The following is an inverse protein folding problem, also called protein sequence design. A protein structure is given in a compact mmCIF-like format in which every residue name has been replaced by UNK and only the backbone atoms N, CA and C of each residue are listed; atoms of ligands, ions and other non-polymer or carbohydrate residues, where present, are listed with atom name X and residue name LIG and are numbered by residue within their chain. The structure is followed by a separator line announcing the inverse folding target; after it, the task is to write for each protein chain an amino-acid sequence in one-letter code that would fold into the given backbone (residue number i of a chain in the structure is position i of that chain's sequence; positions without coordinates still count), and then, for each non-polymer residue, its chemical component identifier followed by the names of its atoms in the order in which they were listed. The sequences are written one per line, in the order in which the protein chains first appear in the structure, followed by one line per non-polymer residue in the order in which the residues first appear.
data_IF_411997213796
#
_entry.id   IF_411997213796
#
_cell.length_a   1.000
_cell.length_b   1.000
_cell.length_c   1.000
_cell.angle_alpha   90.00
_cell.angle_beta   90.00
_cell.angle_gamma   90.00
#
_symmetry.space_group_name_H-M   'P 1'
#
loop_
_entity.id
_entity.type
_entity.pdbx_description
1 polymer ?
#
# COMPACT_ATOMS: atom_id res chain seq x y z
N UNK A 1 28.62 20.55 81.31
CA UNK A 1 28.50 21.97 80.55
C UNK A 1 27.36 21.54 79.77
N UNK A 2 26.21 22.12 79.90
CA UNK A 2 24.98 21.51 79.03
C UNK A 2 25.42 22.55 77.81
N UNK A 3 26.00 22.61 76.54
CA UNK A 3 26.16 23.51 75.57
C UNK A 3 24.69 23.51 74.88
N UNK A 4 24.00 25.27 75.06
CA UNK A 4 23.06 25.32 74.14
C UNK A 4 22.58 25.05 72.62
N UNK A 5 22.64 24.51 71.98
CA UNK A 5 22.60 24.66 70.21
C UNK A 5 21.96 25.99 70.05
N UNK A 6 22.39 26.87 69.59
CA UNK A 6 22.10 28.16 68.70
C UNK A 6 20.75 27.78 68.09
N UNK A 7 19.56 28.48 68.19
CA UNK A 7 18.24 28.41 67.62
C UNK A 7 18.29 28.35 66.13
N UNK A 8 19.40 29.18 65.77
CA UNK A 8 19.48 29.35 64.00
C UNK A 8 19.87 28.48 63.27
N UNK A 9 20.27 27.19 64.22
CA UNK A 9 20.67 25.75 63.56
C UNK A 9 18.84 24.99 63.29
N UNK A 10 18.02 25.14 63.77
CA UNK A 10 16.68 24.36 63.45
C UNK A 10 16.34 25.59 62.20
N UNK A 11 16.63 27.13 61.83
CA UNK A 11 16.10 27.59 60.62
C UNK A 11 16.85 27.02 59.78
N UNK A 12 17.99 26.08 59.56
CA UNK A 12 18.65 26.28 58.44
C UNK A 12 18.16 24.76 58.39
N UNK A 13 18.18 23.50 59.24
CA UNK A 13 17.81 22.68 59.02
C UNK A 13 16.02 22.25 58.08
N UNK A 14 15.89 23.01 58.67
CA UNK A 14 14.42 23.43 57.92
C UNK A 14 14.16 23.84 56.48
N UNK A 15 15.42 24.84 56.24
CA UNK A 15 15.25 25.50 54.81
C UNK A 15 16.20 24.33 53.99
N UNK A 16 16.75 24.17 54.67
CA UNK A 16 17.73 22.28 54.17
C UNK A 16 16.43 21.56 53.22
N UNK A 17 15.87 20.95 54.17
CA UNK A 17 14.39 19.87 54.30
C UNK A 17 13.72 20.41 53.27
N UNK A 18 13.24 22.11 53.09
CA UNK A 18 12.24 22.15 52.37
C UNK A 18 13.00 22.34 51.17
N UNK A 19 13.83 22.53 50.67
CA UNK A 19 14.60 22.48 49.06
C UNK A 19 15.14 20.98 48.46
N UNK A 20 15.27 20.63 49.12
CA UNK A 20 15.31 18.80 49.17
C UNK A 20 14.28 18.37 49.09
N UNK A 21 12.88 18.57 49.76
CA UNK A 21 11.51 17.72 49.41
C UNK A 21 11.22 18.61 48.41
N UNK A 22 11.21 20.05 47.67
CA UNK A 22 11.01 20.47 46.95
C UNK A 22 11.91 19.85 45.38
N UNK A 23 12.57 19.56 45.26
CA UNK A 23 14.04 18.67 44.80
C UNK A 23 13.06 17.54 44.29
N UNK A 24 13.18 16.95 45.40
CA UNK A 24 12.46 15.44 45.17
C UNK A 24 10.79 15.41 44.81
N UNK A 25 9.97 16.11 45.16
CA UNK A 25 8.86 16.37 44.23
C UNK A 25 8.68 17.05 42.74
N UNK A 26 9.53 17.30 42.41
CA UNK A 26 9.98 17.46 41.10
C UNK A 26 10.44 16.58 40.40
N UNK A 27 11.40 15.24 41.33
CA UNK A 27 11.84 14.33 40.61
C UNK A 27 10.95 13.07 40.10
N UNK A 28 9.95 13.56 41.29
CA UNK A 28 8.90 12.08 41.74
C UNK A 28 7.24 12.72 40.67
N UNK A 29 7.42 13.72 40.49
CA UNK A 29 6.36 14.34 39.80
C UNK A 29 6.40 14.19 37.94
N UNK A 30 7.79 14.41 37.63
CA UNK A 30 8.61 14.35 36.50
C UNK A 30 8.35 12.61 35.91
N UNK A 31 9.01 11.87 36.86
CA UNK A 31 8.75 10.46 36.65
C UNK A 31 7.30 10.24 36.00
N UNK A 32 6.30 10.46 37.07
CA UNK A 32 5.49 9.99 36.77
C UNK A 32 4.39 10.41 35.87
N UNK A 33 4.72 11.89 35.26
CA UNK A 33 4.63 12.37 34.07
C UNK A 33 4.87 12.00 32.84
N UNK A 34 6.35 11.32 33.00
CA UNK A 34 7.17 10.89 31.96
C UNK A 34 6.56 9.01 31.55
N UNK A 35 5.69 8.30 32.72
CA UNK A 35 5.39 7.13 32.47
C UNK A 35 3.63 7.20 32.06
N UNK A 36 3.07 7.95 32.37
CA UNK A 36 1.95 8.62 31.48
C UNK A 36 1.73 9.26 30.30
N UNK A 37 2.82 9.32 29.92
CA UNK A 37 3.38 9.76 28.66
C UNK A 37 3.72 8.60 27.75
N UNK A 38 4.49 8.09 28.47
CA UNK A 38 4.80 6.76 27.74
C UNK A 38 4.04 5.85 27.07
N UNK A 39 2.88 5.56 27.94
CA UNK A 39 1.95 4.27 27.84
C UNK A 39 0.84 4.98 27.02
N UNK A 40 0.37 5.65 26.81
CA UNK A 40 -0.45 6.97 25.86
C UNK A 40 0.35 6.50 24.91
N UNK A 41 1.46 7.08 24.48
CA UNK A 41 2.07 6.86 23.47
C UNK A 41 2.60 5.59 22.75
N UNK A 42 2.82 4.35 23.87
CA UNK A 42 2.46 2.94 23.87
C UNK A 42 1.04 2.82 23.00
N UNK A 43 -0.21 3.29 23.18
CA UNK A 43 -1.53 2.84 23.03
C UNK A 43 -1.48 3.36 22.08
N UNK A 44 -1.17 4.38 21.52
CA UNK A 44 -1.39 5.08 20.22
C UNK A 44 -0.57 4.58 19.13
N UNK A 45 0.86 4.07 19.31
CA UNK A 45 1.42 3.18 18.50
C UNK A 45 1.28 2.10 17.84
N UNK A 46 0.23 1.29 18.87
CA UNK A 46 -0.39 -0.12 19.14
C UNK A 46 -1.32 0.27 17.87
N UNK A 47 -2.39 1.22 18.10
CA UNK A 47 -3.53 1.03 17.08
C UNK A 47 -3.23 2.35 15.84
N UNK A 48 -2.15 2.70 15.74
CA UNK A 48 -1.89 3.25 14.31
C UNK A 48 -1.51 1.98 13.68
N UNK A 49 -0.40 1.34 14.12
CA UNK A 49 0.26 -0.27 13.53
C UNK A 49 -0.82 -1.32 13.05
N UNK A 50 -1.88 -1.46 14.17
CA UNK A 50 -3.25 -1.93 13.74
C UNK A 50 -3.87 -1.34 12.42
N UNK A 51 -4.48 0.13 12.52
CA UNK A 51 -4.75 0.39 11.35
C UNK A 51 -4.09 0.03 10.04
N UNK A 52 -2.49 0.37 10.30
CA UNK A 52 -1.67 0.19 9.15
C UNK A 52 -1.77 -1.48 8.57
N UNK A 53 -2.05 -2.21 9.48
CA UNK A 53 -1.59 -3.58 9.20
C UNK A 53 -3.19 -4.26 8.60
N UNK A 54 -4.08 -4.00 9.23
CA UNK A 54 -5.47 -3.54 8.59
C UNK A 54 -5.61 -3.15 7.23
N UNK A 55 -4.84 -2.23 6.84
CA UNK A 55 -4.86 -1.32 5.08
C UNK A 55 -3.83 -2.11 4.38
N UNK A 56 -2.97 -2.86 5.15
CA UNK A 56 -2.03 -4.05 4.41
C UNK A 56 -2.77 -5.33 4.02
N UNK A 57 -3.39 -5.80 4.62
CA UNK A 57 -4.21 -7.01 4.51
C UNK A 57 -5.79 -6.44 3.45
N UNK A 58 -6.48 -5.16 3.71
CA UNK A 58 -7.13 -4.64 2.39
C UNK A 58 -6.69 -4.85 0.99
N UNK A 59 -4.86 -4.52 0.72
CA UNK A 59 -4.62 -4.67 -0.49
C UNK A 59 -4.22 -6.32 -1.08
N UNK A 60 -4.21 -6.91 0.12
CA UNK A 60 -3.48 -8.49 -0.16
C UNK A 60 -5.41 -9.57 -0.45
N UNK A 61 -6.00 -8.90 0.08
CA UNK A 61 -7.35 -9.26 0.34
C UNK A 61 -8.36 -9.55 -1.06
N UNK A 62 -9.30 -10.17 -1.13
CA UNK A 62 -10.08 -10.77 -2.42
C UNK A 62 -10.81 -9.49 -2.52
N UNK A 63 -10.56 -8.88 -3.64
CA UNK A 63 -11.36 -7.09 -3.57
C UNK A 63 -12.80 -7.55 -4.43
N UNK A 64 -13.24 -8.46 -4.54
CA UNK A 64 -14.56 -9.03 -5.25
C UNK A 64 -16.15 -8.20 -4.85
N UNK A 65 -16.09 -7.45 -3.62
CA UNK A 65 -16.81 -6.28 -3.23
C UNK A 65 -16.48 -4.78 -3.13
N UNK A 66 -17.18 -4.19 -4.09
CA UNK A 66 -17.05 -2.42 -4.30
C UNK A 66 -17.63 -2.49 -2.50
N UNK A 67 -16.97 -1.64 -1.87
CA UNK A 67 -17.24 -1.14 -0.59
C UNK A 67 -17.15 -2.55 0.87
N UNK A 68 -15.84 -3.33 0.55
CA UNK A 68 -15.02 -3.99 1.55
C UNK A 68 -15.06 -3.12 2.46
N UNK A 69 -15.95 -3.04 3.49
CA UNK A 69 -16.15 -3.19 5.08
C UNK A 69 -15.96 -4.27 5.91
N UNK A 70 -14.53 -4.14 5.95
CA UNK A 70 -13.92 -5.64 6.72
C UNK A 70 -13.58 -4.89 8.07
N UNK A 71 -14.77 -5.82 8.85
CA UNK A 71 -14.40 -5.44 10.60
C UNK A 71 -13.97 -6.40 11.20
N UNK A 72 -12.25 -6.64 11.97
CA UNK A 72 -12.08 -8.00 12.14
C UNK A 72 -11.21 -7.01 13.29
N UNK A 73 -11.58 -8.33 14.65
CA UNK A 73 -11.47 -8.48 16.14
C UNK A 73 -9.79 -9.11 15.73
N UNK A 74 -8.53 -8.47 15.72
CA UNK A 74 -7.71 -8.80 15.86
C UNK A 74 -6.77 -9.98 16.77
N UNK A 75 -7.77 -9.63 18.13
CA UNK A 75 -7.35 -10.73 18.83
C UNK A 75 -8.73 -11.19 19.54
N UNK A 76 -9.71 -11.52 19.28
CA UNK A 76 -10.92 -11.79 19.73
C UNK A 76 -11.21 -11.70 20.94
N UNK A 77 -11.23 -10.59 21.77
CA UNK A 77 -11.01 -10.39 23.29
C UNK A 77 -12.35 -9.20 22.69
N UNK A 78 -12.37 -8.37 21.52
CA UNK A 78 -13.25 -7.56 21.81
C UNK A 78 -12.51 -5.73 21.49
N UNK A 79 -11.50 -5.81 22.37
CA UNK A 79 -10.86 -4.84 22.87
C UNK A 79 -9.92 -4.52 21.58
N UNK A 80 -9.71 -4.57 20.79
CA UNK A 80 -8.93 -4.08 19.48
C UNK A 80 -9.75 -4.67 17.95
N UNK A 81 -10.20 -3.58 17.74
CA UNK A 81 -10.92 -3.86 16.67
C UNK A 81 -10.27 -2.81 16.14
N UNK A 82 -10.56 -3.42 14.13
CA UNK A 82 -9.48 -2.69 13.06
C UNK A 82 -11.36 -3.05 11.92
N UNK A 83 -11.45 -1.80 11.30
CA UNK A 83 -12.42 -1.48 10.14
C UNK A 83 -11.54 -1.19 9.01
N UNK A 84 -11.93 -1.41 7.94
CA UNK A 84 -10.96 -1.20 6.47
C UNK A 84 -12.32 -0.93 5.81
N UNK A 85 -12.18 0.14 5.12
CA UNK A 85 -13.07 0.85 3.95
C UNK A 85 -12.32 0.99 2.57
N UNK A 86 -12.82 0.34 1.43
CA UNK A 86 -12.10 0.88 0.25
C UNK A 86 -13.19 1.46 -0.43
N UNK A 87 -13.00 2.44 -0.53
CA UNK A 87 -13.70 3.16 -1.78
C UNK A 87 -13.01 3.61 -3.26
N UNK A 88 -13.41 3.52 -4.40
CA UNK A 88 -13.16 3.56 -5.82
C UNK A 88 -13.07 5.26 -5.73
N UNK A 89 -11.49 5.64 -6.43
CA UNK A 89 -11.38 7.10 -6.97
C UNK A 89 -10.82 7.10 -8.46
N UNK A 90 -11.55 7.55 -9.00
CA UNK A 90 -11.00 7.44 -10.79
C UNK A 90 -10.26 5.90 -10.57
N UNK A 91 -8.99 6.09 -11.13
CA UNK A 91 -8.69 5.06 -11.58
C UNK A 91 -7.76 3.88 -10.34
N UNK A 92 -7.70 5.02 -9.03
CA UNK A 92 -7.16 4.77 -7.65
C UNK A 92 -8.33 4.00 -6.44
N UNK A 93 -8.29 3.34 -5.75
CA UNK A 93 -8.68 3.14 -4.73
C UNK A 93 -7.96 3.88 -3.44
N UNK A 94 -9.06 4.53 -3.02
CA UNK A 94 -9.19 5.03 -1.71
C UNK A 94 -9.08 4.29 -0.13
N UNK A 95 -8.17 4.29 0.23
CA UNK A 95 -8.33 3.40 1.40
C UNK A 95 -7.87 4.09 2.52
N UNK A 96 -8.90 3.65 3.67
CA UNK A 96 -9.42 4.11 4.58
C UNK A 96 -9.37 3.47 5.86
N UNK A 97 -8.00 2.97 7.10
CA UNK A 97 -8.39 1.68 7.86
C UNK A 97 -8.78 2.81 9.14
N UNK A 98 -9.56 2.41 9.83
CA UNK A 98 -9.51 2.74 11.34
C UNK A 98 -9.56 1.87 12.64
N UNK A 99 -8.86 1.71 13.47
CA UNK A 99 -8.25 0.86 15.12
C UNK A 99 -8.80 1.20 15.93
N UNK A 100 -9.19 0.47 16.91
CA UNK A 100 -9.94 1.30 18.43
C UNK A 100 -9.09 0.43 18.90
N UNK A 101 -8.61 0.69 19.94
CA UNK A 101 -8.50 -0.05 21.14
C UNK A 101 -8.62 0.83 22.63
N UNK A 102 -9.93 0.50 23.19
CA UNK A 102 -10.76 0.99 24.40
C UNK A 102 -10.85 2.28 23.96
N UNK A 103 -10.52 3.55 24.23
CA UNK A 103 -11.12 4.71 24.29
C UNK A 103 -10.26 5.97 22.97
N UNK A 104 -9.26 5.02 22.95
CA UNK A 104 -8.14 5.69 21.72
C UNK A 104 -8.25 4.67 20.21
N UNK A 105 -8.29 6.34 19.07
CA UNK A 105 -8.38 5.57 17.78
C UNK A 105 -7.43 6.21 16.95
N UNK A 106 -7.37 5.34 15.72
CA UNK A 106 -6.04 5.86 14.74
C UNK A 106 -6.73 5.83 13.49
N UNK A 107 -6.68 6.56 12.71
CA UNK A 107 -7.18 6.56 11.33
C UNK A 107 -6.05 6.63 10.31
N UNK A 108 -5.83 5.80 9.46
CA UNK A 108 -4.76 5.65 8.48
C UNK A 108 -5.55 5.64 6.99
N UNK A 109 -5.07 6.57 6.29
CA UNK A 109 -5.81 6.98 4.85
C UNK A 109 -4.83 6.82 3.57
N UNK A 110 -4.81 6.49 2.61
CA UNK A 110 -3.95 6.04 1.66
C UNK A 110 -4.42 5.79 0.29
N UNK A 111 -3.71 6.14 -1.15
CA UNK A 111 -4.47 5.34 -1.90
C UNK A 111 -3.71 3.77 -2.32
N UNK A 112 -4.65 3.01 -2.92
CA UNK A 112 -4.40 1.68 -3.86
C UNK A 112 -4.42 1.87 -5.02
N UNK A 113 -3.19 1.16 -5.91
CA UNK A 113 -3.39 1.60 -7.56
C UNK A 113 -2.76 0.07 -7.95
N UNK A 114 -2.69 -0.12 -9.11
CA UNK A 114 -2.51 -1.85 -9.28
C UNK A 114 -1.69 -0.90 -10.44
N UNK A 115 0.35 -1.43 -9.80
CA UNK A 115 1.58 -1.50 -10.36
C UNK A 115 1.20 -2.56 -11.81
N UNK A 116 0.50 -2.25 -13.07
CA UNK A 116 1.05 -3.11 -14.20
C UNK A 116 2.64 -3.36 -14.37
N UNK A 117 2.98 -4.52 -14.13
CA UNK A 117 4.02 -5.22 -14.32
C UNK A 117 3.85 -5.86 -15.73
N UNK A 118 3.52 -5.35 -16.57
CA UNK A 118 3.81 -5.90 -17.50
C UNK A 118 5.45 -5.56 -18.27
N UNK A 119 6.12 -6.98 -17.67
CA UNK A 119 7.73 -7.22 -18.49
C UNK A 119 7.11 -8.17 -19.66
N UNK A 120 5.86 -8.04 -19.86
CA UNK A 120 5.53 -9.15 -21.13
C UNK A 120 5.45 -8.14 -22.68
N UNK A 121 6.34 -8.40 -23.74
CA UNK A 121 6.27 -7.86 -25.03
C UNK A 121 5.20 -8.42 -25.72
N UNK A 122 4.96 -9.22 -25.56
CA UNK A 122 3.94 -10.32 -26.41
C UNK A 122 3.20 -11.00 -25.55
N UNK A 123 1.47 -11.18 -26.01
CA UNK A 123 0.98 -11.85 -25.16
C UNK A 123 -0.07 -12.42 -26.47
N UNK A 124 0.04 -13.57 -26.46
CA UNK A 124 -0.64 -14.24 -27.25
C UNK A 124 -1.96 -14.89 -27.06
N UNK A 125 -3.60 -15.25 -27.21
CA UNK A 125 -4.13 -15.87 -26.84
C UNK A 125 -4.11 -17.36 -26.90
N UNK A 126 -4.51 -18.26 -25.94
CA UNK A 126 -5.13 -19.49 -26.28
C UNK A 126 -5.37 -20.38 -27.30
N UNK A 127 -6.08 -19.59 -27.45
CA UNK A 127 -6.52 -20.09 -29.09
C UNK A 127 -5.72 -19.34 -30.46
N UNK A 128 -4.56 -18.94 -29.80
CA UNK A 128 -3.14 -18.86 -31.57
C UNK A 128 -2.63 -20.06 -31.49
N UNK A 129 -1.95 -20.27 -32.57
CA UNK A 129 -1.28 -21.25 -33.32
C UNK A 129 -0.18 -21.12 -32.39
N UNK A 130 1.44 -22.15 -32.63
CA UNK A 130 2.63 -21.90 -31.88
C UNK A 130 2.77 -20.59 -32.88
N UNK A 131 4.01 -19.94 -32.52
CA UNK A 131 4.42 -18.52 -32.72
C UNK A 131 5.83 -18.82 -33.61
N UNK A 132 5.93 -18.27 -34.84
CA UNK A 132 6.55 -18.33 -35.66
C UNK A 132 7.85 -17.00 -35.60
N UNK A 133 9.00 -17.51 -35.61
CA UNK A 133 9.45 -16.52 -35.93
C UNK A 133 10.58 -17.01 -36.82
N UNK A 134 10.91 -15.75 -37.68
CA UNK A 134 11.40 -15.72 -39.04
C UNK A 134 12.65 -15.04 -39.68
N UNK A 135 13.59 -15.26 -40.15
CA UNK A 135 14.74 -13.97 -40.68
C UNK A 135 15.45 -13.79 -39.03
N UNK A 136 15.27 -12.23 -38.98
CA UNK A 136 16.31 -11.61 -38.30
C UNK A 136 15.69 -11.38 -37.45
N UNK A 137 14.52 -11.10 -37.27
CA UNK A 137 13.07 -10.90 -35.85
C UNK A 137 13.62 -11.54 -34.31
N UNK A 138 13.29 -10.30 -33.59
CA UNK A 138 14.24 -10.81 -32.30
C UNK A 138 13.12 -9.93 -31.36
N UNK A 139 12.99 -11.15 -30.41
CA UNK A 139 12.04 -10.79 -29.21
C UNK A 139 12.91 -10.90 -27.63
N UNK A 140 12.94 -9.20 -27.24
CA UNK A 140 13.54 -9.05 -26.29
C UNK A 140 12.61 -8.64 -25.17
N UNK A 141 12.48 -9.44 -23.95
CA UNK A 141 11.37 -9.49 -22.56
C UNK A 141 10.59 -10.55 -22.74
N UNK A 142 10.05 -10.32 -21.72
CA UNK A 142 9.42 -11.46 -21.23
C UNK A 142 8.22 -11.61 -22.43
N UNK A 143 7.56 -13.10 -22.96
CA UNK A 143 6.68 -13.55 -23.95
C UNK A 143 5.86 -14.36 -23.24
N UNK A 144 4.10 -14.29 -23.96
CA UNK A 144 3.47 -14.97 -23.32
C UNK A 144 2.55 -15.76 -24.59
N UNK A 145 2.90 -16.97 -24.60
CA UNK A 145 2.59 -17.80 -25.89
C UNK A 145 1.43 -19.57 -25.55
N UNK A 146 0.47 -19.41 -26.22
CA UNK A 146 -0.06 -20.48 -26.28
C UNK A 146 0.91 -21.90 -25.94
N UNK A 147 0.66 -22.99 -25.25
CA UNK A 147 1.65 -24.01 -24.75
C UNK A 147 2.65 -24.09 -24.72
N UNK A 148 3.21 -22.58 -24.34
CA UNK A 148 4.72 -21.95 -24.11
C UNK A 148 5.75 -22.61 -25.47
N UNK A 149 4.98 -22.98 -26.71
CA UNK A 149 5.37 -23.26 -27.65
C UNK A 149 5.87 -22.22 -29.13
N UNK A 150 7.38 -21.64 -28.83
CA UNK A 150 8.01 -20.68 -29.92
C UNK A 150 8.53 -21.34 -30.73
N UNK A 151 8.39 -21.56 -32.29
CA UNK A 151 9.16 -22.60 -33.15
C UNK A 151 9.83 -21.48 -34.04
N UNK A 152 10.84 -22.21 -34.46
CA UNK A 152 11.88 -21.73 -35.84
C UNK A 152 10.67 -21.76 -37.26
N UNK A 153 10.87 -20.32 -37.50
CA UNK A 153 10.01 -20.46 -38.84
C UNK A 153 10.36 -20.46 -39.95
N UNK A 154 10.24 -20.45 -41.33
CA UNK A 154 10.66 -20.23 -42.52
C UNK A 154 9.84 -19.58 -43.31
N UNK A 155 10.25 -17.94 -44.29
CA UNK A 155 9.68 -17.66 -45.03
C UNK A 155 10.90 -17.46 -46.11
N UNK A 156 10.12 -17.58 -46.99
CA UNK A 156 11.17 -17.62 -48.40
C UNK A 156 12.55 -18.21 -48.93
N UNK A 157 12.48 -19.55 -47.98
CA UNK A 157 13.31 -19.58 -47.87
C UNK A 157 14.59 -19.68 -46.81
N UNK A 158 14.32 -18.18 -46.24
CA UNK A 158 15.59 -17.92 -45.11
C UNK A 158 15.02 -18.69 -44.21
N UNK A 159 15.81 -19.32 -43.00
CA UNK A 159 15.82 -19.53 -41.69
C UNK A 159 16.12 -18.89 -40.66
N UNK A 160 15.37 -18.97 -39.90
CA UNK A 160 15.85 -18.41 -38.29
C UNK A 160 17.26 -18.09 -38.78
N UNK A 161 17.78 -16.72 -38.28
CA UNK A 161 19.09 -16.38 -38.44
C UNK A 161 19.57 -15.84 -37.30
N UNK A 162 18.71 -16.15 -35.55
CA UNK A 162 19.33 -16.15 -34.50
C UNK A 162 19.53 -17.19 -33.38
N UNK A 163 20.58 -16.70 -32.45
CA UNK A 163 21.11 -17.98 -31.54
C UNK A 163 20.06 -18.81 -30.97
N UNK A 164 18.87 -17.33 -30.49
CA UNK A 164 17.88 -17.68 -29.25
C UNK A 164 16.72 -17.23 -29.58
N UNK A 165 15.30 -17.57 -29.58
CA UNK A 165 13.92 -17.25 -30.00
C UNK A 165 13.11 -16.42 -29.68
N UNK A 166 13.97 -16.33 -28.00
CA UNK A 166 13.32 -15.26 -27.08
C UNK A 166 14.41 -15.13 -26.19
N UNK A 167 14.95 -13.89 -26.20
CA UNK A 167 15.55 -13.36 -24.66
C UNK A 167 15.27 -12.87 -24.06
N UNK A 168 14.46 -13.16 -23.09
CA UNK A 168 13.69 -13.45 -21.60
C UNK A 168 13.09 -14.55 -21.50
N UNK A 169 11.97 -14.66 -20.10
CA UNK A 169 10.83 -15.52 -20.38
C UNK A 169 9.91 -15.67 -20.94
N UNK A 170 9.68 -17.30 -21.37
CA UNK A 170 8.68 -17.75 -22.09
C UNK A 170 7.47 -18.36 -20.87
N UNK A 171 6.40 -17.68 -21.07
CA UNK A 171 5.17 -17.63 -20.27
C UNK A 171 4.19 -18.70 -20.70
N UNK A 172 3.61 -19.18 -20.29
CA UNK A 172 2.40 -20.03 -20.54
C UNK A 172 0.64 -19.35 -20.74
N UNK A 173 0.26 -18.94 -22.07
CA UNK A 173 -1.01 -18.01 -22.13
C UNK A 173 -2.01 -19.19 -21.54
N UNK A 174 -2.90 -18.92 -20.34
CA UNK A 174 -3.68 -19.46 -19.78
C UNK A 174 -3.43 -19.41 -18.43
N UNK A 175 -2.64 -19.41 -17.95
CA UNK A 175 -2.36 -18.83 -16.66
C UNK A 175 -2.98 -17.81 -16.27
N UNK A 176 -4.09 -17.64 -15.67
CA UNK A 176 -4.61 -16.03 -14.87
C UNK A 176 -3.82 -15.71 -13.98
N UNK A 177 -3.51 -14.27 -15.15
CA UNK A 177 -2.62 -13.50 -14.38
C UNK A 177 -3.79 -12.47 -12.94
N UNK A 178 -3.60 -12.18 -11.98
CA UNK A 178 -4.11 -11.59 -11.37
C UNK A 178 -4.81 -10.69 -11.24
N UNK A 179 -6.06 -11.18 -11.53
CA UNK A 179 -6.96 -10.47 -12.20
C UNK A 179 -6.81 -9.28 -11.85
N UNK A 180 -7.21 -8.46 -12.99
CA UNK A 180 -7.31 -7.06 -13.02
C UNK A 180 -9.07 -6.46 -12.58
N UNK A 181 -8.96 -6.15 -11.13
CA UNK A 181 -10.13 -5.49 -10.44
C UNK A 181 -11.05 -5.79 -11.42
N UNK A 182 -12.21 -6.82 -11.64
CA UNK A 182 -13.32 -6.44 -12.35
C UNK A 182 -13.94 -5.14 -13.10
N UNK A 183 -14.10 -4.25 -12.22
CA UNK A 183 -13.89 -3.22 -11.79
C UNK A 183 -12.78 -2.11 -12.40
N UNK A 184 -11.92 -2.15 -12.18
CA UNK A 184 -10.75 -0.82 -12.81
C UNK A 184 -10.86 -0.95 -14.43
N UNK A 185 -11.03 -1.96 -15.25
CA UNK A 185 -11.06 -1.93 -16.66
C UNK A 185 -12.38 -0.95 -16.74
N UNK A 186 -13.55 -1.57 -16.22
CA UNK A 186 -14.72 -0.73 -16.35
C UNK A 186 -15.05 0.57 -16.15
N UNK A 187 -14.12 0.87 -14.59
CA UNK A 187 -14.14 1.88 -14.58
C UNK A 187 -13.26 3.43 -15.17
N UNK A 188 -12.06 2.65 -15.68
CA UNK A 188 -11.19 3.61 -16.84
C UNK A 188 -12.15 3.49 -17.78
N UNK A 189 -12.74 2.32 -18.42
CA UNK A 189 -13.30 2.65 -19.28
C UNK A 189 -15.13 3.17 -19.60
N UNK A 190 -15.63 3.94 -18.50
CA UNK A 190 -16.24 4.81 -18.43
C UNK A 190 -15.59 6.45 -17.55
N UNK A 191 -14.12 6.38 -17.47
CA UNK A 191 -13.48 8.08 -17.61
C UNK A 191 -12.98 7.77 -18.82
N UNK A 192 -12.92 7.16 -20.03
CA UNK A 192 -12.08 7.42 -21.04
C UNK A 192 -13.30 7.24 -22.03
N UNK A 193 -13.83 6.48 -22.13
CA UNK A 193 -15.01 6.51 -23.05
C UNK A 193 -16.38 7.26 -22.86
N UNK A 194 -16.93 8.21 -22.01
CA UNK A 194 -17.47 9.53 -21.97
C UNK A 194 -16.76 10.76 -21.55
N UNK A 195 -16.73 11.47 -22.15
CA UNK A 195 -16.34 12.67 -22.21
C UNK A 195 -17.27 13.30 -22.69
N UNK A 196 -17.86 13.94 -21.54
CA UNK A 196 -18.45 15.50 -21.41
C UNK A 196 -18.16 16.94 -21.48
N UNK A 197 -16.73 16.69 -22.18
CA UNK A 197 -15.57 17.44 -21.27
C UNK A 197 -15.11 18.31 -22.88
N UNK A 198 -15.96 18.00 -23.69
CA UNK A 198 -15.87 18.53 -25.12
C UNK A 198 -16.50 19.21 -25.61
N UNK A 199 -17.51 20.14 -24.41
CA UNK A 199 -17.81 21.18 -24.80
C UNK A 199 -18.03 22.08 -24.40
N UNK A 200 -17.36 22.64 -22.84
CA UNK A 200 -17.37 23.34 -21.97
C UNK A 200 -16.34 23.78 -21.28
N UNK A 201 -14.67 23.34 -21.61
CA UNK A 201 -13.93 24.85 -21.35
C UNK A 201 -12.59 24.16 -22.32
N UNK A 202 -12.34 25.22 -22.90
CA UNK A 202 -11.08 24.98 -24.22
C UNK A 202 -9.99 25.65 -23.65
N UNK A 203 -9.81 25.59 -22.09
CA UNK A 203 -8.82 26.17 -21.71
C UNK A 203 -7.77 25.03 -21.04
N UNK A 204 -7.66 23.62 -20.20
CA UNK A 204 -7.10 22.83 -19.91
C UNK A 204 -6.78 21.64 -21.11
N UNK A 205 -6.15 22.32 -21.93
CA UNK A 205 -4.91 21.45 -22.86
C UNK A 205 -3.87 20.88 -22.22
N UNK A 206 -3.95 20.07 -21.21
CA UNK A 206 -2.83 19.10 -20.74
C UNK A 206 -3.38 17.64 -19.93
N UNK A 207 -3.67 17.17 -20.94
CA UNK A 207 -3.14 15.60 -21.04
C UNK A 207 -4.07 14.28 -22.68
N UNK A 208 -3.35 14.50 -23.13
CA UNK A 208 -3.91 13.85 -24.67
C UNK A 208 -2.46 13.00 -24.49
N UNK A 209 -2.70 11.77 -24.30
CA UNK A 209 -1.94 10.29 -24.63
C UNK A 209 -2.93 9.96 -25.45
N UNK A 210 -2.55 10.28 -26.83
CA UNK A 210 -2.97 9.25 -27.92
C UNK A 210 -2.38 7.96 -28.19
N UNK A 211 -3.43 7.27 -27.93
CA UNK A 211 -3.77 5.70 -28.08
C UNK A 211 -4.02 5.73 -29.51
N UNK A 212 -3.28 6.38 -30.81
CA UNK A 212 -3.96 6.04 -32.23
C UNK A 212 -3.80 4.81 -32.82
N UNK A 213 -5.48 3.79 -32.81
CA UNK A 213 -5.12 3.04 -33.22
C UNK A 213 -4.52 2.72 -35.04
N UNK A 214 -3.72 2.16 -35.28
CA UNK A 214 -4.13 2.04 -36.86
C UNK A 214 -3.64 0.49 -36.66
N UNK A 215 -4.64 -0.85 -36.63
CA UNK A 215 -5.12 -1.47 -37.87
C UNK A 215 -5.96 -1.72 -37.83
#
# INVERSE_FOLDING_TARGET
MKERIKASALLYAVTIALLVGMVLGSMVLLTHFRGLHAERWLVHERVASNARSASYAALYGDPTNDGFDLHVDLFGDGSDSAEVRITPWGGLDLIRSRAWHADQQATVTGYGGYQFRDDVVLDLARTAGPLHLCGDARLVGDVRVPMADVRRGHIEGRPFTGDELVHGRILRSGEEHGTIRINLAERVQKLCGGSPWEEENPSLGFFKMAYTDRT
#
